data_IF_053822204409
#
_entry.id   IF_053822204409
#
_cell.length_a   1.000
_cell.length_b   1.000
_cell.length_c   1.000
_cell.angle_alpha   90.00
_cell.angle_beta   90.00
_cell.angle_gamma   90.00
#
_symmetry.space_group_name_H-M   'P 1'
#
loop_
_entity.id
_entity.type
_entity.pdbx_description
1 polymer ?
#
# COMPACT_ATOMS: atom_id res chain seq x y z
N UNK A 1 10.64 -7.55 -16.69
CA UNK A 1 9.48 -6.52 -16.41
C UNK A 1 9.12 -5.48 -14.89
N UNK A 2 9.26 -6.66 -13.99
CA UNK A 2 8.60 -5.98 -12.97
C UNK A 2 9.50 -4.96 -12.09
N UNK A 3 10.60 -5.11 -12.10
CA UNK A 3 11.71 -3.81 -11.71
C UNK A 3 11.79 -2.88 -12.42
N UNK A 4 11.72 -2.84 -13.84
CA UNK A 4 11.42 -1.57 -15.13
C UNK A 4 10.05 -1.11 -14.94
N UNK A 5 9.25 -1.49 -14.40
CA UNK A 5 7.91 -0.87 -14.42
C UNK A 5 8.20 -0.11 -12.90
N UNK A 6 8.22 -0.94 -11.81
CA UNK A 6 8.43 -0.11 -10.50
C UNK A 6 8.95 1.24 -10.65
N UNK A 7 10.38 0.95 -11.31
CA UNK A 7 11.31 2.24 -11.24
C UNK A 7 11.39 3.22 -12.30
N UNK A 8 10.95 3.16 -13.13
CA UNK A 8 10.14 3.76 -14.15
C UNK A 8 8.69 5.19 -13.42
N UNK A 9 8.04 4.06 -12.69
CA UNK A 9 6.93 4.60 -11.73
C UNK A 9 7.63 5.89 -10.77
N UNK A 10 7.94 4.65 -10.24
CA UNK A 10 8.93 5.97 -8.95
C UNK A 10 9.55 6.97 -9.76
N UNK A 11 9.63 7.17 -10.43
CA UNK A 11 10.99 8.06 -11.27
C UNK A 11 9.41 9.31 -11.03
N UNK A 12 8.61 8.92 -11.69
CA UNK A 12 7.55 10.42 -11.47
C UNK A 12 6.26 10.56 -10.46
N UNK A 13 6.51 9.63 -9.64
CA UNK A 13 5.76 9.47 -8.15
C UNK A 13 6.40 10.59 -6.84
N UNK A 14 5.91 11.70 -6.88
CA UNK A 14 6.40 12.76 -5.45
C UNK A 14 6.34 12.73 -4.06
N UNK A 15 5.14 11.32 -3.88
CA UNK A 15 4.63 11.40 -2.61
C UNK A 15 6.13 9.85 -2.22
N UNK A 16 6.25 9.01 -3.58
CA UNK A 16 7.45 8.15 -3.10
C UNK A 16 8.95 8.75 -2.70
N UNK A 17 9.20 9.92 -4.11
CA UNK A 17 10.45 10.32 -3.90
C UNK A 17 10.47 11.33 -3.18
N UNK A 18 9.79 12.18 -2.55
CA UNK A 18 10.48 13.41 -1.94
C UNK A 18 8.99 13.60 -1.06
N UNK A 19 7.98 12.63 -0.68
CA UNK A 19 6.75 12.55 0.28
C UNK A 19 7.36 12.34 2.18
N UNK A 20 6.38 12.36 2.82
CA UNK A 20 6.39 11.61 4.01
C UNK A 20 6.32 10.65 4.04
N UNK A 21 6.82 9.90 5.23
CA UNK A 21 6.95 8.60 5.50
C UNK A 21 5.99 8.65 6.77
N UNK A 22 4.50 7.58 6.44
CA UNK A 22 4.27 7.30 7.93
C UNK A 22 3.66 5.67 7.77
N UNK A 23 4.20 5.11 8.71
CA UNK A 23 4.57 3.23 9.50
C UNK A 23 3.83 2.99 10.11
N UNK A 24 3.52 2.06 10.54
CA UNK A 24 2.92 1.39 11.54
C UNK A 24 3.91 -0.27 11.84
N UNK A 25 4.45 -0.08 13.32
CA UNK A 25 5.04 -1.04 13.85
C UNK A 25 4.03 -2.21 13.56
N UNK A 26 4.83 -3.52 12.79
CA UNK A 26 4.13 -4.94 11.82
C UNK A 26 3.27 -5.09 13.63
N UNK A 27 2.46 -5.67 13.36
CA UNK A 27 1.05 -6.75 14.36
C UNK A 27 1.35 -7.93 14.41
N UNK A 28 0.29 -8.81 14.71
CA UNK A 28 0.34 -9.88 15.01
C UNK A 28 -0.15 -10.77 13.32
N UNK A 29 -0.60 -9.83 12.55
CA UNK A 29 -0.25 -10.23 10.90
C UNK A 29 0.98 -10.58 9.98
N UNK A 30 2.45 -10.07 11.07
CA UNK A 30 3.38 -10.24 10.02
C UNK A 30 3.46 -9.50 8.71
N UNK A 31 2.74 -8.28 8.31
CA UNK A 31 2.42 -7.33 7.39
C UNK A 31 2.58 -5.83 8.16
N UNK A 32 3.77 -5.88 7.28
CA UNK A 32 4.27 -4.49 7.43
C UNK A 32 3.65 -3.67 6.12
N UNK A 33 2.90 -2.36 7.14
CA UNK A 33 2.47 -1.22 6.35
C UNK A 33 2.68 -0.13 6.55
N UNK A 34 2.96 0.69 5.43
CA UNK A 34 3.67 1.94 5.46
C UNK A 34 2.72 3.21 4.35
N UNK A 35 2.75 4.50 4.26
CA UNK A 35 2.53 5.58 3.66
C UNK A 35 3.64 6.14 3.34
N UNK A 36 3.56 6.95 1.58
CA UNK A 36 4.15 8.03 1.31
C UNK A 36 3.52 8.43 0.79
N UNK A 37 3.49 10.17 1.61
CA UNK A 37 1.99 11.22 1.54
C UNK A 37 2.77 12.31 1.31
N UNK A 38 2.65 13.05 -0.48
CA UNK A 38 2.88 14.00 -0.58
C UNK A 38 1.00 14.83 -1.11
N UNK A 39 0.91 16.18 -0.49
CA UNK A 39 -0.11 17.10 -0.93
C UNK A 39 -1.29 15.74 -1.05
N UNK A 40 -2.18 15.90 -2.51
CA UNK A 40 -3.73 14.92 -2.53
C UNK A 40 -3.00 13.22 -2.98
N UNK A 41 -1.60 13.41 -2.64
CA UNK A 41 -1.12 11.65 -3.34
C UNK A 41 -0.74 10.87 -2.06
N UNK A 42 -1.16 9.79 -2.04
CA UNK A 42 -1.39 8.77 -0.90
C UNK A 42 -0.84 7.61 -1.84
N UNK A 43 0.03 6.92 -1.46
CA UNK A 43 0.89 5.82 -1.66
C UNK A 43 1.37 5.04 -0.30
N UNK A 44 -0.44 3.53 -0.19
CA UNK A 44 0.26 2.67 0.51
C UNK A 44 0.66 1.22 0.30
N UNK A 45 1.64 0.92 0.99
CA UNK A 45 2.38 -0.10 0.72
C UNK A 45 2.57 -0.92 1.67
N UNK A 46 1.83 -2.60 1.35
CA UNK A 46 1.43 -3.42 2.60
C UNK A 46 2.19 -4.73 2.27
N UNK A 47 3.21 -5.24 2.87
CA UNK A 47 4.67 -6.47 2.52
C UNK A 47 3.99 -7.48 3.47
N UNK A 48 3.79 -8.62 2.92
CA UNK A 48 3.06 -9.54 4.02
C UNK A 48 4.59 -10.90 3.81
N UNK A 49 5.45 -10.49 5.04
CA UNK A 49 6.20 -11.40 5.14
C UNK A 49 6.19 -13.02 5.17
N UNK A 50 4.75 -13.49 5.46
CA UNK A 50 4.80 -14.53 6.01
C UNK A 50 4.56 -15.27 4.98
N UNK A 51 4.23 -16.57 5.54
CA UNK A 51 4.23 -17.92 4.34
C UNK A 51 2.85 -18.12 4.16
N UNK A 52 1.67 -17.22 4.39
CA UNK A 52 0.34 -17.54 4.38
C UNK A 52 -0.42 -16.46 4.29
N UNK A 53 -1.44 -16.03 3.75
CA UNK A 53 -2.20 -15.37 3.37
C UNK A 53 -2.39 -14.57 4.38
N UNK A 54 -2.31 -13.32 4.75
CA UNK A 54 -2.91 -12.73 5.48
C UNK A 54 -4.03 -11.40 5.79
N UNK A 55 -4.90 -11.46 6.35
CA UNK A 55 -6.28 -10.69 6.44
C UNK A 55 -5.91 -9.60 7.12
N UNK A 56 -5.86 -8.46 6.68
CA UNK A 56 -5.66 -6.96 7.40
C UNK A 56 -6.52 -6.32 7.96
N UNK A 57 -7.02 -5.50 9.07
CA UNK A 57 -8.12 -4.55 8.81
C UNK A 57 -7.61 -3.44 9.09
N UNK A 58 -7.99 -2.61 7.96
CA UNK A 58 -7.83 -0.87 7.54
C UNK A 58 -8.44 -0.20 8.45
N UNK A 59 -8.99 -0.67 9.72
CA UNK A 59 -9.10 0.59 10.23
C UNK A 59 -8.21 0.98 11.26
N UNK A 60 -7.34 0.26 11.63
CA UNK A 60 -6.08 0.87 12.04
C UNK A 60 -5.16 1.30 11.39
N UNK A 61 -5.25 1.87 9.97
CA UNK A 61 -4.61 2.90 8.91
C UNK A 61 -5.18 4.13 8.52
N UNK A 62 -5.97 4.30 9.31
CA UNK A 62 -7.22 5.34 9.09
C UNK A 62 -6.56 6.95 8.69
N UNK A 63 -5.68 6.97 9.57
CA UNK A 63 -4.93 8.01 9.46
C UNK A 63 -4.23 8.43 8.26
N UNK A 64 -3.95 7.48 7.08
CA UNK A 64 -3.03 7.54 6.16
C UNK A 64 -4.18 7.37 5.40
N UNK A 65 -5.17 6.11 5.39
CA UNK A 65 -5.91 6.10 3.89
C UNK A 65 -7.52 7.11 4.37
N UNK A 66 -7.41 7.86 5.65
CA UNK A 66 -8.39 9.24 5.14
C UNK A 66 -10.18 8.77 4.54
N UNK A 67 -10.19 9.26 3.70
CA UNK A 67 -11.46 9.27 2.96
C UNK A 67 -11.25 8.31 1.36
N UNK A 68 -10.48 7.92 1.04
CA UNK A 68 -9.90 7.07 0.01
C UNK A 68 -10.60 5.62 0.10
N UNK A 69 -11.31 5.29 -0.98
CA UNK A 69 -12.28 3.95 -1.08
C UNK A 69 -11.43 3.30 -2.06
N UNK A 70 -10.68 3.82 -2.62
CA UNK A 70 -9.61 2.82 -3.81
C UNK A 70 -8.54 2.45 -3.34
N UNK A 71 -7.68 2.05 -4.04
CA UNK A 71 -6.40 2.41 -4.91
C UNK A 71 -6.19 1.04 -5.52
N UNK A 72 -5.05 1.62 -6.79
CA UNK A 72 -5.25 0.99 -7.68
C UNK A 72 -3.14 0.36 -7.61
N UNK A 73 -2.82 -0.20 -7.66
CA UNK A 73 -1.85 -1.62 -8.10
C UNK A 73 -1.20 -1.07 -8.47
N UNK A 74 0.09 -0.75 -8.34
CA UNK A 74 1.03 -0.12 -9.41
C UNK A 74 1.68 -1.30 -10.39
N UNK A 75 2.15 -2.62 -9.62
CA UNK A 75 2.58 -3.65 -10.08
C UNK A 75 1.48 -4.11 -11.08
N UNK A 76 0.55 -4.61 -10.39
CA UNK A 76 -0.25 -5.22 -11.80
C UNK A 76 -1.37 -3.99 -12.12
N UNK A 77 -1.94 -2.93 -12.37
CA UNK A 77 -2.72 -1.78 -12.56
C UNK A 77 -4.10 -2.68 -12.34
N UNK A 78 -4.26 -3.46 -11.57
CA UNK A 78 -5.83 -3.90 -10.62
C UNK A 78 -6.19 -2.78 -9.78
N UNK A 79 -7.58 -2.69 -9.84
CA UNK A 79 -8.17 -1.33 -8.74
C UNK A 79 -8.00 -2.70 -7.72
N UNK A 80 -8.01 -2.39 -6.34
CA UNK A 80 -8.47 -2.87 -5.19
C UNK A 80 -9.55 -1.67 -4.62
N UNK A 81 -10.85 -2.56 -4.36
CA UNK A 81 -11.90 -1.31 -3.64
C UNK A 81 -12.60 -2.57 -3.05
N UNK A 82 -13.21 -2.15 -1.98
CA UNK A 82 -12.51 -1.32 -1.19
C UNK A 82 -11.47 -1.09 -0.24
N UNK A 83 -10.83 0.04 0.48
CA UNK A 83 -9.57 0.17 0.64
C UNK A 83 -9.53 0.26 2.65
N UNK A 84 -11.24 -0.02 2.90
CA UNK A 84 -11.62 -0.40 4.37
C UNK A 84 -12.06 -1.28 4.71
N UNK A 85 -12.13 -1.58 5.22
CA UNK A 85 -12.50 -2.68 6.17
C UNK A 85 -11.39 -4.59 6.31
N UNK A 86 -11.50 -5.08 5.47
CA UNK A 86 -10.58 -6.54 5.16
C UNK A 86 -10.25 -6.59 4.27
N UNK A 87 -8.29 -5.96 3.79
CA UNK A 87 -7.64 -6.58 2.87
C UNK A 87 -7.38 -7.99 3.41
N UNK A 88 -7.20 -9.16 2.17
CA UNK A 88 -6.35 -10.15 2.15
C UNK A 88 -4.51 -9.67 1.01
N UNK A 89 -3.92 -9.58 1.71
CA UNK A 89 -2.53 -9.83 1.08
C UNK A 89 -2.08 -11.54 1.35
N UNK A 90 -1.40 -11.70 -0.24
CA UNK A 90 -1.27 -13.22 -0.42
C UNK A 90 -0.17 -13.30 0.44
N UNK A 91 0.49 -14.58 0.56
CA UNK A 91 1.26 -15.12 1.05
C UNK A 91 2.71 -14.67 0.40
N UNK A 92 4.05 -14.06 1.20
CA UNK A 92 5.00 -13.03 0.05
C UNK A 92 4.90 -12.61 -0.68
N UNK A 93 3.54 -12.01 -0.77
CA UNK A 93 3.34 -10.96 -1.86
C UNK A 93 2.97 -9.03 -0.78
N UNK A 94 3.02 -8.52 -1.88
CA UNK A 94 2.82 -7.41 -1.79
C UNK A 94 1.48 -6.59 -2.09
N UNK A 95 1.36 -5.10 -1.93
CA UNK A 95 0.67 -3.99 -2.74
C UNK A 95 1.40 -2.68 -2.76
N UNK A 96 1.34 -2.19 -3.72
CA UNK A 96 1.93 -1.14 -3.59
C UNK A 96 0.75 0.02 -4.60
N UNK A 97 -0.41 0.74 -3.69
CA UNK A 97 -1.32 1.23 -4.24
C UNK A 97 -1.20 2.54 -3.78
N UNK A 98 -1.38 3.47 -5.34
CA UNK A 98 -2.22 4.79 -5.18
C UNK A 98 -3.37 4.93 -4.77
N UNK A 99 -3.81 5.40 -3.56
CA UNK A 99 -4.92 5.49 -3.27
C UNK A 99 -5.88 6.76 -4.13
N UNK A 100 -7.45 6.06 -4.14
CA UNK A 100 -8.14 7.24 -4.62
C UNK A 100 -9.37 7.51 -3.65
#
# INVERSE_FOLDING_TARGET
DYLKKLLQWRKTNAAVTTGKLIHYAPHESNVYVYARIKDNKTVLIMLNASGKDQALDMARFTDVTGNHTGGRDVITGKQITPVQGKITVPARGQYILELN
#
